data_IF_002448412920
#
_entry.id   IF_002448412920
#
_cell.length_a   1.000
_cell.length_b   1.000
_cell.length_c   1.000
_cell.angle_alpha   90.00
_cell.angle_beta   90.00
_cell.angle_gamma   90.00
#
_symmetry.space_group_name_H-M   'P 1'
#
loop_
_entity.id
_entity.type
_entity.pdbx_description
1 polymer ?
#
# COMPACT_ATOMS: atom_id res chain seq x y z
N UNK A 1 -13.85 -44.85 -44.30
CA UNK A 1 -15.02 -44.19 -43.61
C UNK A 1 -14.66 -42.93 -44.07
N UNK A 2 -16.19 -42.01 -44.80
CA UNK A 2 -16.44 -40.72 -44.86
C UNK A 2 -17.12 -39.79 -43.79
N UNK A 3 -16.83 -39.54 -43.20
CA UNK A 3 -17.11 -38.76 -41.95
C UNK A 3 -17.82 -37.34 -42.28
N UNK A 4 -19.42 -37.22 -42.50
CA UNK A 4 -20.11 -36.44 -42.44
C UNK A 4 -20.14 -35.18 -42.12
N UNK A 5 -20.31 -34.09 -43.10
CA UNK A 5 -19.96 -32.59 -42.85
C UNK A 5 -20.37 -32.25 -41.48
N UNK A 6 -21.98 -33.01 -41.00
CA UNK A 6 -22.74 -32.66 -39.76
C UNK A 6 -21.85 -33.29 -38.55
N UNK A 7 -20.50 -34.26 -38.93
CA UNK A 7 -20.09 -35.02 -37.67
C UNK A 7 -18.91 -34.09 -37.77
N UNK A 8 -18.17 -33.65 -38.49
CA UNK A 8 -17.25 -32.79 -38.63
C UNK A 8 -17.44 -31.32 -37.91
N UNK A 9 -18.39 -30.68 -38.40
CA UNK A 9 -19.21 -29.63 -37.74
C UNK A 9 -19.67 -29.49 -35.99
N UNK A 10 -19.78 -30.66 -35.45
CA UNK A 10 -20.16 -31.09 -34.21
C UNK A 10 -18.34 -31.39 -33.59
N UNK A 11 -17.49 -31.63 -33.97
CA UNK A 11 -16.50 -32.04 -33.48
C UNK A 11 -15.86 -30.76 -33.42
N UNK A 12 -16.03 -30.12 -34.52
CA UNK A 12 -15.44 -28.61 -34.21
C UNK A 12 -15.77 -27.64 -33.20
N UNK A 13 -16.51 -28.16 -32.11
CA UNK A 13 -17.29 -27.03 -31.35
C UNK A 13 -16.49 -27.56 -30.09
N UNK A 14 -15.18 -26.80 -29.82
CA UNK A 14 -14.12 -26.83 -28.58
C UNK A 14 -14.96 -26.06 -27.85
N UNK A 15 -15.52 -26.43 -26.67
CA UNK A 15 -15.47 -26.02 -25.73
C UNK A 15 -15.16 -24.10 -25.65
N UNK A 16 -15.76 -23.08 -25.76
CA UNK A 16 -15.14 -21.80 -25.68
C UNK A 16 -14.78 -21.56 -23.95
N UNK A 17 -13.76 -21.78 -23.48
CA UNK A 17 -13.30 -21.64 -22.21
C UNK A 17 -13.35 -20.48 -22.12
N UNK A 18 -14.42 -19.81 -21.32
CA UNK A 18 -14.24 -18.22 -21.05
C UNK A 18 -13.77 -18.65 -19.85
N UNK A 19 -12.10 -17.72 -19.25
CA UNK A 19 -11.72 -17.29 -18.23
C UNK A 19 -12.93 -16.82 -17.35
N UNK A 20 -13.27 -17.72 -16.42
CA UNK A 20 -14.22 -16.99 -15.53
C UNK A 20 -13.11 -16.37 -14.71
N UNK A 21 -13.26 -15.18 -14.86
CA UNK A 21 -12.80 -14.03 -13.91
C UNK A 21 -13.73 -14.71 -12.46
N UNK A 22 -12.99 -15.02 -11.73
CA UNK A 22 -13.48 -15.24 -10.44
C UNK A 22 -13.07 -13.75 -9.20
N UNK A 23 -14.34 -12.96 -9.72
CA UNK A 23 -14.05 -11.94 -8.71
C UNK A 23 -14.39 -12.49 -6.94
N UNK A 24 -13.12 -12.97 -7.22
CA UNK A 24 -13.52 -13.76 -5.68
C UNK A 24 -12.93 -11.87 -4.63
N UNK A 25 -14.02 -11.22 -4.47
CA UNK A 25 -14.53 -10.22 -4.03
C UNK A 25 -15.06 -10.22 -2.37
N UNK A 26 -14.87 -11.52 -1.53
CA UNK A 26 -15.08 -11.74 -0.48
C UNK A 26 -13.79 -12.44 0.01
N UNK A 27 -13.45 -12.00 1.31
CA UNK A 27 -12.36 -12.28 2.36
C UNK A 27 -10.96 -11.48 2.05
N UNK A 28 -11.04 -10.38 2.62
CA UNK A 28 -9.68 -9.59 2.75
C UNK A 28 -10.27 -9.97 4.42
N UNK A 29 -9.55 -11.99 4.46
CA UNK A 29 -8.87 -12.03 5.74
C UNK A 29 -8.51 -11.31 7.08
N UNK A 30 -8.73 -10.51 7.87
CA UNK A 30 -7.54 -10.08 8.83
C UNK A 30 -6.82 -10.74 9.14
N UNK A 31 -5.80 -11.36 8.20
CA UNK A 31 -4.49 -12.11 8.89
C UNK A 31 -3.36 -11.17 7.86
N UNK A 32 -2.53 -9.97 8.67
CA UNK A 32 -1.62 -9.32 8.45
C UNK A 32 -0.62 -10.23 9.01
N UNK A 33 -0.41 -10.97 7.90
CA UNK A 33 1.01 -11.95 8.09
C UNK A 33 2.86 -11.34 8.48
N UNK A 34 2.54 -11.20 9.40
CA UNK A 34 4.14 -10.34 10.16
C UNK A 34 5.35 -10.79 9.44
N UNK A 35 5.17 -11.88 9.03
CA UNK A 35 6.75 -12.51 8.49
C UNK A 35 6.61 -12.23 7.18
N UNK A 36 5.48 -11.97 6.58
CA UNK A 36 5.78 -11.35 4.70
C UNK A 36 6.90 -10.10 4.67
N UNK A 37 6.63 -8.91 6.05
CA UNK A 37 6.96 -7.92 5.82
C UNK A 37 8.20 -7.73 6.07
N UNK A 38 8.93 -8.70 6.59
CA UNK A 38 9.82 -8.78 7.38
C UNK A 38 11.45 -8.96 5.86
N UNK A 39 10.65 -9.54 4.87
CA UNK A 39 11.75 -9.67 3.35
C UNK A 39 11.64 -8.16 2.77
N UNK A 40 10.52 -7.42 2.90
CA UNK A 40 10.37 -5.90 2.14
C UNK A 40 11.21 -4.97 2.72
N UNK A 41 11.31 -5.21 4.17
CA UNK A 41 12.04 -4.00 5.00
C UNK A 41 13.50 -3.70 4.81
N UNK A 42 14.31 -4.30 3.87
CA UNK A 42 16.02 -4.64 3.59
C UNK A 42 16.25 -3.95 2.46
N UNK A 43 15.47 -3.69 1.61
CA UNK A 43 15.84 -2.87 0.10
C UNK A 43 15.22 -1.70 -0.18
N UNK A 44 14.02 -1.55 0.34
CA UNK A 44 12.78 -0.62 -0.26
C UNK A 44 12.88 0.72 0.47
N UNK A 45 14.15 1.59 0.76
CA UNK A 45 14.33 3.36 1.23
C UNK A 45 13.70 3.75 -0.17
N UNK A 46 12.79 3.99 -0.44
CA UNK A 46 12.38 4.78 -1.91
C UNK A 46 13.40 6.07 -1.27
N UNK A 47 13.08 6.84 -2.52
CA UNK A 47 13.56 8.60 -2.24
C UNK A 47 12.31 9.39 -1.61
N UNK A 48 11.05 8.46 -2.28
CA UNK A 48 10.15 9.02 -1.60
C UNK A 48 9.41 8.73 -0.02
N UNK A 49 9.93 7.62 0.55
CA UNK A 49 9.91 7.63 2.02
C UNK A 49 10.86 8.55 2.89
N UNK A 50 12.16 8.39 2.10
CA UNK A 50 12.99 9.78 2.72
C UNK A 50 12.43 11.19 3.04
N UNK A 51 12.51 11.44 1.70
CA UNK A 51 11.75 12.64 1.54
C UNK A 51 10.40 13.11 2.20
N UNK A 52 9.53 12.05 2.67
CA UNK A 52 8.48 12.29 3.50
C UNK A 52 8.52 12.64 4.70
N UNK A 53 10.09 11.51 5.84
CA UNK A 53 10.11 12.19 6.19
C UNK A 53 10.77 13.44 7.03
N UNK A 54 12.08 13.84 6.09
CA UNK A 54 12.45 15.00 6.38
C UNK A 54 11.60 16.27 5.56
N UNK A 55 10.35 15.71 5.09
CA UNK A 55 8.90 17.15 5.45
C UNK A 55 8.59 16.90 6.50
N UNK A 56 8.24 16.11 7.25
CA UNK A 56 7.81 15.99 8.52
C UNK A 56 8.39 16.46 9.70
N UNK A 57 9.75 16.11 9.52
CA UNK A 57 10.66 17.22 10.26
C UNK A 57 10.77 18.55 10.31
N UNK A 58 10.79 18.97 9.42
CA UNK A 58 10.34 20.11 8.98
C UNK A 58 9.10 20.93 9.37
N UNK A 59 7.86 20.14 9.56
CA UNK A 59 6.70 20.05 10.13
C UNK A 59 6.66 19.39 11.83
N UNK A 60 7.56 19.66 12.21
CA UNK A 60 7.24 19.06 13.62
C UNK A 60 7.36 20.61 14.78
N UNK A 61 6.86 20.46 15.58
CA UNK A 61 6.86 21.26 16.49
C UNK A 61 8.42 21.13 17.84
N UNK A 62 8.55 21.80 19.09
CA UNK A 62 9.23 21.58 19.86
C UNK A 62 9.35 20.20 20.37
N UNK A 63 8.11 19.39 20.85
CA UNK A 63 7.53 18.43 21.28
C UNK A 63 7.98 17.13 20.38
N UNK A 64 8.51 17.59 19.11
CA UNK A 64 8.47 16.38 18.39
C UNK A 64 7.00 16.00 17.36
N UNK A 65 6.15 16.48 17.93
CA UNK A 65 4.97 16.00 17.45
C UNK A 65 5.16 16.67 15.70
N UNK A 66 4.30 16.08 15.37
CA UNK A 66 4.07 16.64 13.84
C UNK A 66 2.57 16.90 13.38
N UNK A 67 1.67 17.63 12.91
CA UNK A 67 0.63 17.52 12.50
C UNK A 67 0.55 17.65 10.82
N UNK A 68 0.06 17.26 9.68
CA UNK A 68 0.10 17.77 8.74
C UNK A 68 -1.26 17.13 7.98
N UNK A 69 -1.56 17.91 6.75
CA UNK A 69 -2.40 17.55 5.96
C UNK A 69 -2.30 16.25 5.27
N UNK A 70 -2.78 15.40 4.90
CA UNK A 70 -2.85 14.41 3.99
C UNK A 70 -3.14 14.88 2.59
N UNK A 71 -3.71 15.50 2.34
CA UNK A 71 -4.17 16.44 1.01
C UNK A 71 -2.20 17.30 0.25
N UNK A 72 -2.03 17.90 1.92
CA UNK A 72 -0.57 18.42 1.61
C UNK A 72 0.75 17.73 1.17
N UNK A 73 0.51 16.55 2.00
CA UNK A 73 1.49 15.34 1.72
C UNK A 73 1.32 14.55 0.32
N UNK A 74 0.05 14.14 -0.65
CA UNK A 74 -0.28 13.95 -1.63
C UNK A 74 0.19 14.20 -2.72
N UNK A 75 -0.18 16.50 -2.31
CA UNK A 75 -0.19 17.05 -3.27
C UNK A 75 1.66 17.59 -3.51
N UNK A 76 2.32 17.06 -2.62
CA UNK A 76 4.06 17.68 -2.44
C UNK A 76 5.02 16.27 -3.24
N UNK A 77 4.46 15.24 -2.92
CA UNK A 77 4.79 13.63 -3.31
C UNK A 77 3.95 13.50 -4.59
N UNK A 78 2.67 13.67 -4.64
CA UNK A 78 2.18 13.32 -5.94
C UNK A 78 1.34 11.94 -5.61
N UNK A 79 1.66 11.16 -4.48
CA UNK A 79 1.08 10.13 -3.55
C UNK A 79 -0.57 9.80 -4.00
N UNK A 80 -0.50 8.49 -4.70
CA UNK A 80 -1.75 7.99 -4.74
C UNK A 80 -1.73 7.43 -3.18
N UNK A 81 -3.46 7.31 -2.97
CA UNK A 81 -3.82 6.90 -1.56
C UNK A 81 -3.21 5.73 -0.88
N UNK A 82 -2.89 4.42 -1.74
CA UNK A 82 -2.13 3.43 -1.32
C UNK A 82 -0.60 3.59 -0.89
N UNK A 83 0.15 4.30 -2.30
CA UNK A 83 1.24 4.92 -1.61
C UNK A 83 1.79 6.15 -0.60
N UNK A 84 0.47 6.57 -0.10
CA UNK A 84 0.51 7.03 1.19
C UNK A 84 0.54 6.59 1.80
N UNK A 85 -0.76 5.20 1.94
CA UNK A 85 -0.27 4.07 3.28
C UNK A 85 0.99 3.79 3.75
N UNK A 86 1.35 3.57 2.06
CA UNK A 86 2.74 2.38 2.49
C UNK A 86 3.92 3.06 2.90
N UNK A 87 3.90 4.33 2.75
CA UNK A 87 5.18 5.12 2.95
C UNK A 87 4.83 5.86 4.85
N UNK A 88 3.99 6.00 4.81
CA UNK A 88 3.69 6.21 6.42
C UNK A 88 4.08 5.02 7.35
N UNK A 89 3.18 3.65 6.50
CA UNK A 89 3.65 2.53 7.18
C UNK A 89 4.93 2.33 7.63
N UNK A 90 5.72 2.07 6.41
CA UNK A 90 7.22 2.00 6.73
C UNK A 90 8.28 2.81 7.28
N UNK A 91 7.73 4.01 7.37
CA UNK A 91 8.34 4.67 8.47
C UNK A 91 7.98 4.46 9.96
N UNK A 92 6.95 4.07 10.44
CA UNK A 92 6.00 3.54 11.43
C UNK A 92 7.06 1.93 11.69
N UNK A 93 7.13 1.57 11.04
CA UNK A 93 8.06 -0.13 10.75
C UNK A 93 9.07 -0.02 10.91
N UNK A 94 10.18 1.16 10.60
CA UNK A 94 11.47 1.82 10.71
C UNK A 94 11.49 2.47 12.54
N UNK A 95 10.41 2.26 12.80
CA UNK A 95 10.39 3.17 14.08
C UNK A 95 10.70 4.72 14.29
N UNK A 96 11.31 5.10 13.04
CA UNK A 96 11.16 6.66 12.55
C UNK A 96 10.32 7.84 13.12
N UNK A 97 8.84 7.38 12.85
CA UNK A 97 7.73 7.86 13.47
C UNK A 97 6.70 7.24 14.01
N UNK A 98 6.02 7.78 15.26
CA UNK A 98 5.01 7.03 15.64
C UNK A 98 4.09 7.89 14.58
N UNK A 99 2.67 7.08 14.38
CA UNK A 99 1.95 7.62 13.34
C UNK A 99 0.20 7.26 14.12
N UNK A 100 -0.29 8.37 14.56
CA UNK A 100 -1.50 7.59 15.40
C UNK A 100 -2.86 7.04 14.31
N UNK A 101 -2.67 5.99 14.15
CA UNK A 101 -3.72 5.23 12.88
C UNK A 101 -4.82 5.47 12.98
N UNK A 102 -5.54 5.88 14.15
CA UNK A 102 -6.70 6.29 14.48
C UNK A 102 -7.03 7.46 13.86
N UNK A 103 -6.40 8.54 14.06
CA UNK A 103 -6.19 9.99 13.53
C UNK A 103 -6.25 9.76 12.13
N UNK A 104 -5.32 8.90 11.52
CA UNK A 104 -5.37 8.34 10.13
C UNK A 104 -6.00 8.09 9.28
N UNK A 105 -6.98 7.31 10.15
CA UNK A 105 -8.14 6.44 9.10
C UNK A 105 -9.46 7.37 8.77
N UNK A 106 -9.60 8.38 10.02
CA UNK A 106 -11.02 8.93 10.52
C UNK A 106 -10.92 10.59 10.10
N UNK A 107 -9.65 11.24 10.10
CA UNK A 107 -9.37 12.94 9.67
C UNK A 107 -8.50 12.89 8.38
N UNK A 108 -9.21 14.51 7.71
CA UNK A 108 -7.72 14.56 6.89
C UNK A 108 -6.75 14.58 7.28
N UNK A 109 -6.03 14.76 8.88
CA UNK A 109 -5.24 15.12 8.60
C UNK A 109 -3.83 13.63 9.43
N UNK A 110 -2.52 13.79 9.31
CA UNK A 110 -2.00 13.15 9.75
C UNK A 110 -1.21 13.67 11.39
N UNK A 111 -1.20 12.21 12.33
CA UNK A 111 -1.06 13.02 13.31
C UNK A 111 0.06 11.95 13.84
N UNK A 112 1.59 12.80 14.57
CA UNK A 112 2.11 11.21 15.11
C UNK A 112 3.09 12.43 15.91
N UNK A 113 4.48 11.32 15.97
CA UNK A 113 5.86 11.78 16.86
C UNK A 113 6.75 11.31 15.86
N UNK A 114 8.12 12.21 16.14
CA UNK A 114 9.31 11.80 15.32
C UNK A 114 9.75 11.26 16.36
N UNK A 115 10.70 10.25 16.10
CA UNK A 115 11.65 9.55 17.19
C UNK A 115 12.87 10.05 16.71
N UNK A 116 13.69 10.30 17.88
CA UNK A 116 15.06 11.04 17.10
C UNK A 116 16.00 10.26 17.31
N UNK A 117 15.43 9.39 18.35
CA UNK A 117 16.67 7.96 18.87
C UNK A 117 17.41 7.66 17.28
N UNK A 118 16.34 7.50 16.51
CA UNK A 118 16.84 6.53 15.08
C UNK A 118 17.28 7.25 14.06
N UNK A 119 17.75 8.39 14.31
CA UNK A 119 18.11 9.75 12.93
C UNK A 119 19.52 9.56 13.31
N UNK A 120 20.35 8.73 12.94
CA UNK A 120 22.05 9.03 12.77
C UNK A 120 22.58 9.82 11.50
#
# INVERSE_FOLDING_TARGET
MRISRKQLKRMAKKPKIRPRIVNSLTNFDENINDDQNAKLTEKTQTSDTLGLLNFLIKHMDDQDHFKVSKAAVVKQFMFNKPSLNFNFAALHQLKLVDVDWKIFKTTPDVQGTINKTTVF
#
